data_IF_044814226308
#
_entry.id   IF_044814226308
#
_cell.length_a   1.000
_cell.length_b   1.000
_cell.length_c   1.000
_cell.angle_alpha   90.00
_cell.angle_beta   90.00
_cell.angle_gamma   90.00
#
_symmetry.space_group_name_H-M   'P 1'
#
loop_
_entity.id
_entity.type
_entity.pdbx_description
1 polymer ?
#
# COMPACT_ATOMS: atom_id res chain seq x y z
N UNK A 1 -6.48 2.13 23.99
CA UNK A 1 -6.83 2.55 22.69
C UNK A 1 -6.22 2.31 21.30
N UNK A 2 -4.75 1.73 21.05
CA UNK A 2 -4.89 1.26 19.70
C UNK A 2 -5.72 -0.41 19.81
N UNK A 3 -6.10 -0.98 20.17
CA UNK A 3 -7.05 -2.06 20.05
C UNK A 3 -8.46 -1.48 19.38
N UNK A 4 -8.78 -0.73 20.12
CA UNK A 4 -10.05 -0.23 19.80
C UNK A 4 -10.15 0.60 17.70
N UNK A 5 -8.78 1.11 17.71
CA UNK A 5 -8.71 1.74 16.41
C UNK A 5 -8.39 0.37 15.08
N UNK A 6 -8.18 -0.85 15.66
CA UNK A 6 -7.75 -2.07 14.65
C UNK A 6 -9.43 -2.25 14.42
N UNK A 7 -10.09 -2.77 15.92
CA UNK A 7 -11.32 -2.87 15.33
C UNK A 7 -12.37 -2.01 14.50
N UNK A 8 -12.37 -0.66 15.05
CA UNK A 8 -13.08 0.45 14.17
C UNK A 8 -12.23 0.53 12.84
N UNK A 9 -11.27 0.30 12.35
CA UNK A 9 -10.38 0.80 11.35
C UNK A 9 -10.81 -0.79 10.82
N UNK A 10 -10.65 -1.92 10.79
CA UNK A 10 -11.76 -3.13 10.43
C UNK A 10 -13.15 -3.48 10.17
N UNK A 11 -13.71 -2.61 11.26
CA UNK A 11 -15.22 -2.22 10.71
C UNK A 11 -15.88 -1.55 9.51
N UNK A 12 -14.89 -0.18 9.89
CA UNK A 12 -15.23 0.86 8.27
C UNK A 12 -14.66 0.03 7.01
N UNK A 13 -13.42 -0.65 6.83
CA UNK A 13 -13.01 -1.92 5.85
C UNK A 13 -14.60 -2.47 5.09
N UNK A 14 -14.76 -2.79 6.02
CA UNK A 14 -15.78 -3.93 5.76
C UNK A 14 -17.65 -3.35 5.46
N UNK A 15 -17.37 -1.96 6.34
CA UNK A 15 -18.80 -1.46 5.76
C UNK A 15 -18.58 -0.45 4.35
N UNK A 16 -17.64 0.84 4.43
CA UNK A 16 -17.68 1.16 2.81
C UNK A 16 -16.72 0.52 2.37
N UNK A 17 -16.10 -0.70 2.24
CA UNK A 17 -14.48 -0.65 1.51
C UNK A 17 -13.85 1.49 0.86
N UNK A 18 -12.85 0.77 -0.24
CA UNK A 18 -12.26 1.44 -0.63
C UNK A 18 -13.45 2.08 -1.70
N UNK A 19 -13.21 3.33 -1.84
CA UNK A 19 -13.83 4.07 -3.05
C UNK A 19 -12.72 4.04 -3.75
N UNK A 20 -13.02 3.19 -5.43
CA UNK A 20 -11.94 3.66 -6.13
C UNK A 20 -11.07 4.94 -6.74
N UNK A 21 -11.33 5.48 -6.11
CA UNK A 21 -10.90 7.08 -6.10
C UNK A 21 -9.90 7.73 -5.05
N UNK A 22 -10.18 6.48 -4.12
CA UNK A 22 -9.55 7.60 -2.83
C UNK A 22 -8.31 7.44 -2.96
N UNK A 23 -7.51 8.34 -1.98
CA UNK A 23 -6.00 8.60 -2.14
C UNK A 23 -5.85 7.42 -1.35
N UNK A 24 -5.08 6.40 -1.56
CA UNK A 24 -4.91 5.61 -1.10
C UNK A 24 -3.21 5.28 -1.12
N UNK A 25 -3.13 4.91 -0.29
CA UNK A 25 -1.28 5.02 0.39
C UNK A 25 -0.74 3.73 -0.57
N UNK A 26 -0.99 2.53 -0.63
CA UNK A 26 -0.85 1.17 -1.23
C UNK A 26 -0.99 1.62 -2.91
N UNK A 27 -1.31 2.73 -3.39
CA UNK A 27 -1.58 2.87 -4.92
C UNK A 27 -0.31 3.77 -5.21
N UNK A 28 0.29 4.69 -4.14
CA UNK A 28 1.08 5.54 -4.54
C UNK A 28 2.63 4.64 -4.59
N UNK A 29 2.43 3.68 -3.45
CA UNK A 29 3.73 2.49 -3.40
C UNK A 29 3.89 2.07 -4.36
N UNK A 30 2.56 1.46 -5.31
CA UNK A 30 2.84 0.69 -6.45
C UNK A 30 3.34 1.74 -7.72
N UNK A 31 2.98 2.50 -7.45
CA UNK A 31 3.33 3.78 -8.22
C UNK A 31 4.71 3.80 -8.42
N UNK A 32 5.42 4.24 -7.17
CA UNK A 32 6.73 4.39 -6.76
C UNK A 32 7.61 3.04 -7.15
N UNK A 33 6.87 2.00 -6.75
CA UNK A 33 7.26 0.20 -7.36
C UNK A 33 7.48 0.72 -8.77
N UNK A 34 6.25 0.94 -9.93
CA UNK A 34 6.62 0.91 -11.19
C UNK A 34 7.55 1.82 -11.73
N UNK A 35 7.80 2.94 -11.40
CA UNK A 35 8.62 4.25 -11.12
C UNK A 35 10.58 3.73 -10.79
N UNK A 36 9.98 2.74 -10.11
CA UNK A 36 11.98 2.60 -9.54
C UNK A 36 12.21 1.54 -9.94
N UNK A 37 11.57 0.77 -10.46
CA UNK A 37 11.56 -0.82 -11.71
C UNK A 37 11.55 0.09 -13.11
N UNK A 38 11.12 0.67 -13.22
CA UNK A 38 11.39 1.43 -14.95
C UNK A 38 13.20 1.96 -14.99
N UNK A 39 13.28 2.42 -13.29
CA UNK A 39 14.82 3.42 -13.53
C UNK A 39 16.26 2.10 -13.69
N UNK A 40 15.33 0.98 -12.61
CA UNK A 40 16.52 -0.19 -12.83
C UNK A 40 16.41 -0.95 -14.06
N UNK A 41 15.62 -1.12 -14.64
CA UNK A 41 15.33 -1.38 -16.11
C UNK A 41 16.39 -0.78 -16.95
N UNK A 42 15.94 0.20 -17.07
CA UNK A 42 16.81 1.31 -17.77
C UNK A 42 18.37 1.47 -17.99
N UNK A 43 19.11 1.31 -16.59
CA UNK A 43 20.59 1.70 -16.22
C UNK A 43 21.06 0.45 -15.57
N UNK A 44 20.26 -0.51 -15.54
CA UNK A 44 20.78 -2.16 -15.20
C UNK A 44 20.41 -3.05 -16.40
N UNK A 45 21.53 -3.19 -17.78
CA UNK A 45 21.63 -4.22 -18.31
C UNK A 45 22.29 -5.58 -18.02
N UNK A 46 21.53 -6.69 -17.70
CA UNK A 46 22.01 -7.60 -17.58
C UNK A 46 21.58 -8.24 -16.02
N UNK A 47 21.70 -9.98 -16.11
CA UNK A 47 21.18 -10.37 -14.91
C UNK A 47 21.58 -10.61 -13.45
N UNK A 48 22.91 -9.79 -13.60
CA UNK A 48 23.85 -9.85 -12.48
C UNK A 48 23.71 -8.17 -11.80
N UNK A 49 22.85 -7.36 -12.77
CA UNK A 49 23.02 -5.84 -12.61
C UNK A 49 21.29 -6.27 -12.08
N UNK A 50 20.28 -6.39 -12.78
CA UNK A 50 18.77 -6.77 -12.54
C UNK A 50 19.06 -7.09 -10.83
N UNK A 51 19.75 -8.07 -10.68
CA UNK A 51 19.73 -8.68 -9.29
C UNK A 51 19.70 -8.04 -8.30
N UNK A 52 21.20 -7.12 -8.20
CA UNK A 52 21.35 -5.68 -7.67
C UNK A 52 20.29 -4.61 -7.61
N UNK A 53 19.41 -3.99 -8.97
CA UNK A 53 19.24 -3.42 -8.74
C UNK A 53 17.31 -3.77 -8.38
N UNK A 54 17.21 -4.67 -8.40
CA UNK A 54 16.23 -5.64 -7.07
C UNK A 54 16.22 -5.15 -5.84
N UNK A 55 17.27 -5.47 -5.13
CA UNK A 55 18.03 -5.46 -4.04
C UNK A 55 17.72 -3.70 -3.75
N UNK A 56 18.62 -2.65 -4.69
CA UNK A 56 18.60 -1.62 -4.16
C UNK A 56 16.99 -0.73 -3.90
N UNK A 57 16.08 -1.26 -5.15
CA UNK A 57 14.93 -1.07 -5.44
C UNK A 57 14.09 -1.17 -3.69
N UNK A 58 14.41 -2.50 -3.33
CA UNK A 58 13.74 -3.19 -1.66
C UNK A 58 13.83 -1.67 -1.29
N UNK A 59 15.28 -1.52 -0.90
CA UNK A 59 15.34 -0.84 -0.24
C UNK A 59 15.13 0.46 -0.21
N UNK A 60 14.96 1.37 -1.81
CA UNK A 60 14.60 2.48 -1.53
C UNK A 60 12.74 2.36 -1.63
N UNK A 61 12.23 1.43 -1.79
CA UNK A 61 10.68 2.08 -1.89
C UNK A 61 10.33 1.27 -0.15
N UNK A 62 10.93 0.39 0.89
CA UNK A 62 10.77 -0.05 1.90
C UNK A 62 11.09 1.19 2.91
N UNK A 63 12.28 2.10 2.56
CA UNK A 63 12.71 2.58 3.16
C UNK A 63 11.34 3.98 2.88
N UNK A 64 11.48 4.54 1.69
CA UNK A 64 10.65 5.63 1.75
C UNK A 64 9.52 5.67 2.46
N UNK A 65 8.82 4.07 2.22
CA UNK A 65 7.82 4.24 2.81
C UNK A 65 7.07 3.81 3.77
N UNK A 66 8.64 3.69 4.82
CA UNK A 66 8.56 3.71 6.25
C UNK A 66 9.21 5.31 7.10
N UNK A 67 9.46 5.58 6.12
CA UNK A 67 10.46 7.30 6.62
C UNK A 67 9.26 7.87 6.23
N UNK A 68 7.75 8.12 5.15
CA UNK A 68 6.84 8.89 5.30
C UNK A 68 5.59 8.47 6.07
N UNK A 69 5.55 7.17 6.34
CA UNK A 69 4.61 6.73 7.12
C UNK A 69 4.62 7.29 8.78
N UNK A 70 6.20 6.76 9.12
CA UNK A 70 6.80 7.47 10.27
C UNK A 70 6.56 8.80 10.62
N UNK A 71 7.30 9.80 9.24
CA UNK A 71 7.10 11.52 9.73
C UNK A 71 5.86 11.75 9.46
N UNK A 72 4.69 11.15 9.07
CA UNK A 72 3.43 11.73 9.08
C UNK A 72 2.99 11.32 10.60
N UNK A 73 3.13 10.60 11.16
CA UNK A 73 2.18 9.88 12.33
C UNK A 73 2.87 10.56 13.51
N UNK A 74 4.34 11.09 13.23
CA UNK A 74 5.13 11.79 14.27
C UNK A 74 4.83 13.29 14.09
N UNK A 75 4.44 14.20 13.07
CA UNK A 75 4.04 15.16 12.40
C UNK A 75 2.09 15.34 13.72
N UNK A 76 1.63 14.07 13.03
CA UNK A 76 0.11 14.26 13.33
C UNK A 76 0.31 14.40 14.93
N UNK A 77 0.72 13.39 15.53
CA UNK A 77 0.80 13.54 17.09
C UNK A 77 1.32 14.83 17.58
N UNK A 78 2.36 15.26 16.95
CA UNK A 78 2.82 16.69 17.53
C UNK A 78 1.95 17.70 17.36
N UNK A 79 0.59 17.74 16.15
CA UNK A 79 -0.08 19.00 16.13
C UNK A 79 -1.42 18.69 17.61
N UNK A 80 -1.65 17.66 17.39
CA UNK A 80 -2.85 17.50 18.21
C UNK A 80 -3.06 15.65 18.59
N UNK A 81 -3.11 15.02 19.61
CA UNK A 81 -2.99 13.52 20.12
C UNK A 81 -4.34 13.07 19.57
N UNK A 82 -5.68 13.59 19.53
CA UNK A 82 -6.73 13.42 18.63
C UNK A 82 -6.65 13.02 17.37
N UNK A 83 -5.91 14.08 16.58
CA UNK A 83 -5.71 14.39 15.29
C UNK A 83 -4.66 12.92 14.35
N UNK A 84 -3.27 12.77 15.79
CA UNK A 84 -2.51 11.58 15.40
C UNK A 84 -3.47 10.29 15.57
N UNK A 85 -4.46 10.48 16.42
CA UNK A 85 -4.92 9.14 16.71
C UNK A 85 -5.85 8.91 15.05
N UNK A 86 -6.64 10.01 14.74
CA UNK A 86 -7.44 9.93 13.33
C UNK A 86 -6.64 8.77 11.96
N UNK A 87 -5.26 10.10 12.25
CA UNK A 87 -4.24 9.07 11.40
C UNK A 87 -3.93 7.87 11.48
N UNK A 88 -3.65 7.35 12.71
CA UNK A 88 -3.32 6.17 12.88
C UNK A 88 -4.39 5.12 12.46
N UNK A 89 -5.64 5.73 12.72
CA UNK A 89 -6.64 4.89 12.06
C UNK A 89 -6.96 4.90 10.55
N UNK A 90 -6.91 5.85 10.22
CA UNK A 90 -7.04 6.32 8.68
C UNK A 90 -5.64 5.25 7.80
N UNK A 91 -4.41 5.52 8.21
CA UNK A 91 -3.53 4.34 7.87
C UNK A 91 -3.62 2.75 8.07
N UNK A 92 -4.44 2.20 9.19
CA UNK A 92 -4.58 1.21 9.13
C UNK A 92 -5.40 0.71 8.34
N UNK A 93 -6.43 1.12 7.57
CA UNK A 93 -7.83 0.86 7.36
C UNK A 93 -7.58 0.82 5.70
N UNK A 94 -6.39 1.77 5.38
CA UNK A 94 -5.49 1.50 3.89
C UNK A 94 -4.62 1.06 3.65
N UNK A 95 -4.22 -0.05 5.00
CA UNK A 95 -3.58 -0.70 5.37
C UNK A 95 -4.02 -2.47 5.14
N UNK A 96 -4.60 -1.97 5.61
CA UNK A 96 -5.85 -3.75 5.49
C UNK A 96 -6.54 -3.92 3.86
N UNK A 97 -7.32 -2.68 3.54
CA UNK A 97 -7.41 -2.79 2.08
C UNK A 97 -8.40 -4.11 1.90
N UNK A 98 -8.91 -4.82 2.54
CA UNK A 98 -9.51 -6.33 2.24
C UNK A 98 -10.00 -6.81 1.48
N UNK A 99 -11.54 -5.49 1.45
CA UNK A 99 -12.14 -5.80 0.45
C UNK A 99 -12.02 -5.17 -0.82
N UNK A 100 -10.93 -4.71 -1.15
CA UNK A 100 -10.49 -4.05 -2.24
C UNK A 100 -9.61 -5.61 -3.08
N UNK A 101 -8.74 -6.51 -2.35
CA UNK A 101 -8.15 -7.51 -2.77
C UNK A 101 -9.24 -8.38 -2.54
N UNK A 102 -10.43 -8.73 -1.61
CA UNK A 102 -10.81 -9.65 -2.22
C UNK A 102 -12.03 -9.06 -3.92
N UNK A 103 -12.15 -8.59 -4.29
CA UNK A 103 -12.50 -7.70 -5.94
C UNK A 103 -11.40 -8.13 -6.47
N UNK A 104 -9.83 -7.81 -6.08
CA UNK A 104 -9.40 -8.17 -7.26
C UNK A 104 -8.56 -9.43 -7.40
N UNK A 105 -8.87 -10.30 -6.37
CA UNK A 105 -8.87 -12.21 -6.11
C UNK A 105 -10.38 -12.28 -6.79
N UNK A 106 -11.27 -11.87 -7.16
CA UNK A 106 -12.99 -12.09 -7.76
C UNK A 106 -12.37 -11.77 -9.33
N UNK A 107 -11.45 -10.53 -9.76
CA UNK A 107 -11.71 -10.47 -11.20
C UNK A 107 -10.35 -11.38 -11.19
N UNK A 108 -9.58 -12.56 -10.98
CA UNK A 108 -8.68 -13.26 -11.51
C UNK A 108 -9.54 -14.69 -11.71
N UNK A 109 -10.44 -14.77 -10.46
CA UNK A 109 -11.18 -16.12 -10.10
C UNK A 109 -12.06 -16.42 -11.30
N UNK A 110 -12.77 -15.47 -11.88
CA UNK A 110 -14.33 -15.40 -12.55
C UNK A 110 -13.55 -15.83 -14.09
N UNK A 111 -12.44 -15.08 -14.53
CA UNK A 111 -12.13 -15.60 -15.64
C UNK A 111 -11.55 -16.97 -16.00
N UNK A 112 -10.46 -17.42 -15.16
CA UNK A 112 -10.36 -18.95 -14.21
C UNK A 112 -11.47 -19.36 -14.57
N UNK A 113 -12.60 -19.85 -13.93
CA UNK A 113 -13.70 -20.73 -13.92
C UNK A 113 -14.53 -20.86 -15.20
N UNK A 114 -14.43 -19.43 -16.19
CA UNK A 114 -15.02 -19.28 -17.29
C UNK A 114 -13.89 -19.72 -18.30
N UNK A 115 -12.57 -20.55 -18.11
CA UNK A 115 -11.72 -21.36 -19.34
C UNK A 115 -11.23 -20.00 -20.22
N UNK A 116 -11.51 -18.90 -19.69
CA UNK A 116 -11.18 -17.36 -20.03
C UNK A 116 -9.93 -16.98 -20.16
N UNK A 117 -8.76 -18.05 -20.59
CA UNK A 117 -7.42 -17.43 -20.39
C UNK A 117 -6.69 -16.88 -21.22
N UNK A 118 -7.32 -15.60 -21.98
CA UNK A 118 -6.78 -14.66 -23.17
C UNK A 118 -6.02 -13.86 -22.54
#
# INVERSE_FOLDING_TARGET
MTILAWCIAWVLDFIIGDPQHWPHPVRWIGRLITFVQRIVRRYCPGDKALRIGGGVMWVVVVGATWGVAWGVLALAQRIHPWFGWSVEVWMIFTTLAGRSLARAAQEVERPLRENDLA
#
